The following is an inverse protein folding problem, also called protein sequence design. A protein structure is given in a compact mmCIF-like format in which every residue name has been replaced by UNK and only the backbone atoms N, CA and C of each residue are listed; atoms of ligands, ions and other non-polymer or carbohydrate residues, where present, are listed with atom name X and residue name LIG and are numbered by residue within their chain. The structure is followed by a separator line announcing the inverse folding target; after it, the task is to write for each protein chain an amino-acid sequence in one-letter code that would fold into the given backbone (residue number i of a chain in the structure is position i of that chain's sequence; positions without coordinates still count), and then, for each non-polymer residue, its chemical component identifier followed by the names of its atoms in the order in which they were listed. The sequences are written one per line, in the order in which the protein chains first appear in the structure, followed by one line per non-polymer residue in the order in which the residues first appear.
data_IF_272130709197
#
_entry.id   IF_272130709197
#
_cell.length_a   1.000
_cell.length_b   1.000
_cell.length_c   1.000
_cell.angle_alpha   90.00
_cell.angle_beta   90.00
_cell.angle_gamma   90.00
#
_symmetry.space_group_name_H-M   'P 1'
#
loop_
_entity.id
_entity.type
_entity.pdbx_description
1 polymer ?
#
# COMPACT_ATOMS: atom_id res chain seq x y z
N UNK A 1 -52.59 21.84 12.70
CA UNK A 1 -52.63 22.62 11.24
C UNK A 1 -51.30 23.97 11.36
N UNK A 2 -50.20 22.85 11.63
CA UNK A 2 -48.97 24.03 12.23
C UNK A 2 -47.90 23.57 10.86
N UNK A 3 -47.76 24.61 10.54
CA UNK A 3 -47.25 24.60 9.72
C UNK A 3 -45.50 24.53 9.45
N UNK A 4 -45.46 23.23 9.02
CA UNK A 4 -43.41 23.21 8.77
C UNK A 4 -42.42 23.36 8.64
N UNK A 5 -41.80 23.12 9.71
CA UNK A 5 -40.32 24.12 10.09
C UNK A 5 -39.78 22.89 9.64
N UNK A 6 -38.58 23.60 8.57
CA UNK A 6 -37.85 22.73 7.83
C UNK A 6 -36.54 22.36 9.09
N UNK A 7 -36.15 20.78 8.82
CA UNK A 7 -35.10 20.30 9.88
C UNK A 7 -33.74 21.30 9.48
N UNK A 8 -33.37 21.48 10.33
CA UNK A 8 -32.16 22.61 10.21
C UNK A 8 -30.95 21.58 10.07
N UNK A 9 -31.15 20.35 10.18
CA UNK A 9 -29.80 19.44 10.00
C UNK A 9 -30.43 17.93 8.79
N UNK A 10 -31.06 18.58 7.87
CA UNK A 10 -31.10 17.51 6.95
C UNK A 10 -30.22 17.07 5.84
N UNK A 11 -29.61 16.14 5.81
CA UNK A 11 -28.58 15.60 5.47
C UNK A 11 -28.36 15.96 4.12
N UNK A 12 -29.16 16.65 3.28
CA UNK A 12 -29.33 17.19 1.80
C UNK A 12 -28.79 18.31 1.61
N UNK A 13 -29.04 19.35 3.11
CA UNK A 13 -28.71 20.32 3.34
C UNK A 13 -27.16 19.97 3.59
N UNK A 14 -26.57 19.63 4.54
CA UNK A 14 -25.24 19.26 5.02
C UNK A 14 -24.21 18.40 3.95
N UNK A 15 -24.62 17.83 2.54
CA UNK A 15 -23.80 17.82 1.59
C UNK A 15 -23.95 18.70 0.44
N UNK A 16 -24.75 19.51 0.88
CA UNK A 16 -25.06 20.57 -0.51
C UNK A 16 -25.59 20.49 -1.28
N UNK A 17 -26.19 18.95 -1.61
CA UNK A 17 -26.49 18.33 -2.65
C UNK A 17 -27.81 19.14 -3.46
N UNK A 18 -28.45 20.31 -3.20
CA UNK A 18 -29.55 20.84 -3.18
C UNK A 18 -29.46 22.29 -4.43
N UNK A 19 -27.95 22.06 -4.68
CA UNK A 19 -27.45 22.80 -5.74
C UNK A 19 -26.28 22.21 -6.49
N UNK A 20 -26.95 20.45 -7.44
CA UNK A 20 -26.84 20.24 -8.47
C UNK A 20 -27.39 20.87 -9.79
N UNK A 21 -26.27 22.33 -9.41
CA UNK A 21 -26.70 22.92 -11.17
C UNK A 21 -25.64 22.39 -12.10
N UNK A 22 -25.84 21.87 -13.12
CA UNK A 22 -25.47 21.10 -14.05
C UNK A 22 -23.73 21.87 -14.11
N UNK A 23 -22.86 21.10 -13.76
CA UNK A 23 -21.48 21.24 -14.04
C UNK A 23 -21.28 21.83 -15.45
N UNK A 24 -20.67 23.21 -15.84
CA UNK A 24 -20.63 23.50 -16.62
C UNK A 24 -19.72 22.58 -17.93
N UNK A 25 -20.54 22.36 -18.47
CA UNK A 25 -19.90 21.11 -20.00
C UNK A 25 -19.02 22.03 -20.33
N UNK A 26 -17.69 21.55 -20.31
CA UNK A 26 -16.06 22.34 -20.36
C UNK A 26 -16.44 22.57 -22.11
N UNK A 27 -16.12 23.72 -22.66
CA UNK A 27 -16.64 24.18 -23.46
C UNK A 27 -15.73 23.63 -25.01
N UNK A 28 -17.11 22.64 -25.45
CA UNK A 28 -16.97 21.76 -26.85
C UNK A 28 -16.35 22.89 -27.83
N UNK A 29 -15.94 23.89 -27.90
CA UNK A 29 -15.28 24.66 -29.04
C UNK A 29 -13.43 23.94 -28.52
N UNK A 30 -13.40 23.29 -29.78
CA UNK A 30 -11.46 24.03 -29.53
C UNK A 30 -11.00 24.93 -28.78
N UNK A 31 -10.50 24.87 -27.69
CA UNK A 31 -10.33 26.22 -27.67
C UNK A 31 -9.03 27.10 -28.63
N UNK A 32 -9.51 27.99 -29.26
CA UNK A 32 -9.02 28.68 -30.05
C UNK A 32 -8.36 29.66 -29.04
N UNK A 33 -7.21 29.24 -29.42
CA UNK A 33 -6.12 30.69 -28.97
C UNK A 33 -6.94 31.87 -28.76
N UNK A 34 -7.18 32.51 -28.01
CA UNK A 34 -7.51 33.57 -27.56
C UNK A 34 -6.89 34.17 -28.51
N UNK A 35 -7.07 35.57 -28.75
CA UNK A 35 -6.34 36.27 -30.09
C UNK A 35 -5.99 37.84 -28.85
N UNK A 36 -5.10 37.04 -27.91
CA UNK A 36 -4.12 37.99 -27.30
C UNK A 36 -3.57 38.94 -28.08
N UNK A 37 -3.65 39.89 -28.28
CA UNK A 37 -2.50 40.99 -29.50
C UNK A 37 -1.17 39.51 -29.50
N UNK A 38 -0.84 39.32 -30.41
CA UNK A 38 0.06 38.88 -31.19
C UNK A 38 0.95 40.36 -31.23
N UNK A 39 1.74 41.18 -29.98
CA UNK A 39 2.84 41.90 -30.59
C UNK A 39 3.96 41.16 -31.53
N UNK A 40 3.62 41.97 -32.82
CA UNK A 40 4.08 41.61 -33.52
C UNK A 40 5.99 41.57 -33.36
N UNK A 41 6.44 41.18 -32.62
CA UNK A 41 7.94 41.41 -31.91
C UNK A 41 8.53 40.44 -32.60
N UNK A 42 9.48 40.79 -33.89
CA UNK A 42 10.33 40.34 -35.06
C UNK A 42 10.29 39.00 -35.45
N UNK A 43 10.15 38.77 -36.88
CA UNK A 43 9.76 37.32 -37.00
C UNK A 43 10.93 36.73 -37.01
N UNK A 44 10.61 34.96 -36.32
CA UNK A 44 11.76 34.21 -35.89
C UNK A 44 13.07 34.03 -36.57
N UNK A 45 14.19 34.62 -36.19
CA UNK A 45 15.59 34.79 -37.05
C UNK A 45 15.79 33.45 -37.16
N UNK A 46 15.94 32.99 -38.87
CA UNK A 46 16.45 31.59 -38.93
C UNK A 46 17.52 31.00 -38.26
N UNK A 47 18.32 31.56 -37.85
CA UNK A 47 19.78 31.31 -36.77
C UNK A 47 19.65 31.74 -35.11
N UNK A 48 19.84 31.49 -34.31
CA UNK A 48 20.13 32.21 -32.71
C UNK A 48 21.22 31.40 -32.34
N UNK A 49 22.12 32.67 -31.87
CA UNK A 49 22.86 32.36 -30.76
C UNK A 49 22.47 31.66 -29.48
N UNK A 50 23.62 30.98 -28.69
CA UNK A 50 23.67 30.08 -27.46
C UNK A 50 22.81 30.74 -26.71
N UNK A 51 22.94 31.92 -25.95
CA UNK A 51 22.03 32.54 -24.86
C UNK A 51 20.55 33.19 -25.27
N UNK A 52 19.84 32.91 -26.70
CA UNK A 52 18.92 33.29 -27.72
C UNK A 52 18.08 32.11 -27.46
N UNK A 53 18.63 30.82 -28.19
CA UNK A 53 18.40 29.38 -28.24
C UNK A 53 18.04 28.43 -27.16
N UNK A 54 18.50 28.88 -25.84
CA UNK A 54 18.49 28.50 -24.92
C UNK A 54 17.13 28.95 -24.25
N UNK A 55 17.03 30.41 -23.82
CA UNK A 55 15.96 30.85 -23.80
C UNK A 55 14.63 30.69 -24.72
N UNK A 56 14.85 30.55 -26.20
CA UNK A 56 13.78 30.16 -26.80
C UNK A 56 13.15 28.84 -26.38
N UNK A 57 13.90 27.90 -26.60
CA UNK A 57 13.56 26.55 -26.29
C UNK A 57 13.21 25.88 -24.24
N UNK A 58 13.51 27.50 -23.79
CA UNK A 58 13.66 27.00 -22.31
C UNK A 58 14.35 25.83 -21.48
N UNK A 59 15.84 26.37 -21.77
CA UNK A 59 16.97 25.27 -21.86
C UNK A 59 17.49 25.94 -20.56
N UNK A 60 18.44 25.56 -19.75
CA UNK A 60 20.05 26.22 -19.36
C UNK A 60 20.83 26.33 -20.45
N UNK A 61 21.48 27.25 -20.72
CA UNK A 61 22.44 27.24 -21.74
C UNK A 61 23.81 26.32 -21.51
N UNK A 62 24.25 25.72 -20.39
CA UNK A 62 24.61 24.38 -20.58
C UNK A 62 23.89 23.44 -21.47
N UNK A 63 22.91 22.98 -21.23
CA UNK A 63 22.29 22.07 -21.93
C UNK A 63 22.18 21.95 -23.51
N UNK A 64 22.53 22.97 -23.94
CA UNK A 64 22.56 23.49 -25.53
C UNK A 64 23.77 22.58 -26.31
N UNK A 65 24.62 22.65 -25.14
CA UNK A 65 25.93 22.10 -25.90
C UNK A 65 25.99 20.34 -25.85
N UNK A 66 25.58 20.06 -24.87
CA UNK A 66 25.11 18.82 -24.82
C UNK A 66 24.18 17.87 -25.85
N UNK A 67 22.98 19.20 -26.23
CA UNK A 67 21.54 18.68 -27.12
C UNK A 67 22.49 19.55 -28.25
N UNK A 68 23.43 19.63 -29.02
CA UNK A 68 24.03 19.76 -30.07
C UNK A 68 25.49 18.62 -30.59
N UNK A 69 25.89 17.87 -29.22
CA UNK A 69 26.59 16.78 -29.42
C UNK A 69 25.76 15.75 -29.33
N UNK A 70 24.37 15.59 -28.94
CA UNK A 70 23.67 14.57 -29.07
C UNK A 70 22.50 14.48 -30.34
N UNK A 71 23.41 15.68 -31.33
CA UNK A 71 22.50 15.75 -32.72
C UNK A 71 21.02 16.63 -32.90
N UNK A 72 20.53 16.81 -31.28
CA UNK A 72 19.34 17.23 -31.10
C UNK A 72 19.10 19.02 -31.51
N UNK A 73 19.81 19.79 -31.46
CA UNK A 73 20.28 20.89 -31.72
C UNK A 73 21.83 20.92 -32.88
N UNK A 74 20.84 21.52 -33.98
CA UNK A 74 21.84 22.13 -35.52
C UNK A 74 22.32 23.09 -35.46
N UNK A 75 23.79 23.28 -35.76
CA UNK A 75 24.36 24.22 -36.25
C UNK A 75 24.01 25.01 -37.35
N UNK A 76 23.90 26.35 -37.86
CA UNK A 76 23.71 27.12 -38.53
C UNK A 76 25.15 27.82 -38.88
N UNK A 77 25.96 28.18 -37.90
CA UNK A 77 27.46 28.35 -38.26
C UNK A 77 28.45 28.63 -37.37
N UNK A 78 29.41 29.15 -36.95
CA UNK A 78 29.97 29.47 -35.53
C UNK A 78 29.29 29.98 -34.95
N UNK A 79 29.29 29.68 -33.33
CA UNK A 79 28.27 30.02 -32.11
C UNK A 79 26.68 30.08 -32.95
N UNK A 80 26.31 29.78 -33.69
CA UNK A 80 24.56 30.21 -33.88
C UNK A 80 24.51 28.64 -34.32
N UNK A 81 23.00 28.72 -33.70
CA UNK A 81 21.53 27.34 -34.41
C UNK A 81 20.73 27.58 -35.36
N UNK A 82 20.68 26.90 -36.14
CA UNK A 82 19.28 26.44 -36.92
C UNK A 82 18.12 26.57 -36.27
N UNK A 83 16.98 27.76 -35.95
CA UNK A 83 16.10 27.78 -34.87
C UNK A 83 14.82 26.41 -35.60
N UNK A 84 14.75 26.49 -36.78
CA UNK A 84 13.67 25.39 -37.22
C UNK A 84 13.96 24.19 -37.41
N UNK A 85 15.32 23.89 -37.60
CA UNK A 85 15.79 22.02 -37.73
C UNK A 85 16.07 21.84 -35.76
N UNK A 86 16.50 22.74 -34.65
CA UNK A 86 16.66 22.81 -33.75
C UNK A 86 15.73 22.35 -33.20
N UNK A 87 14.55 22.88 -33.27
CA UNK A 87 13.46 23.31 -32.38
C UNK A 87 12.36 21.88 -32.86
N UNK A 88 12.11 21.37 -34.57
CA UNK A 88 11.76 20.32 -35.04
C UNK A 88 12.69 18.73 -34.31
N UNK A 89 13.84 18.95 -33.78
CA UNK A 89 14.53 17.73 -33.03
C UNK A 89 14.39 17.98 -31.70
N UNK A 90 14.61 18.87 -31.59
CA UNK A 90 14.04 19.00 -30.02
C UNK A 90 12.95 18.54 -29.62
N UNK A 91 11.37 18.97 -29.98
CA UNK A 91 10.25 18.53 -29.94
C UNK A 91 9.62 16.98 -30.27
N UNK A 92 10.38 16.72 -31.54
CA UNK A 92 10.45 15.16 -32.07
C UNK A 92 11.29 14.15 -30.89
N UNK A 93 12.19 15.22 -29.60
CA UNK A 93 12.52 14.02 -28.85
C UNK A 93 11.62 13.98 -27.72
N UNK A 94 10.97 15.12 -27.44
CA UNK A 94 9.98 15.28 -26.40
C UNK A 94 8.82 14.63 -26.31
N UNK A 95 8.77 14.14 -27.93
CA UNK A 95 7.63 13.54 -28.12
C UNK A 95 8.06 12.10 -28.13
N UNK A 96 8.94 11.62 -28.53
CA UNK A 96 9.79 10.18 -27.93
C UNK A 96 9.49 9.82 -26.29
N UNK A 97 10.13 11.12 -25.96
CA UNK A 97 9.87 10.71 -23.99
C UNK A 97 8.94 10.31 -23.53
N UNK A 98 8.17 11.46 -24.20
CA UNK A 98 6.47 11.16 -23.90
C UNK A 98 5.91 9.79 -23.80
N UNK A 99 6.19 9.72 -25.18
CA UNK A 99 5.32 8.06 -25.84
C UNK A 99 6.12 6.71 -25.25
N UNK A 100 7.34 7.03 -24.78
CA UNK A 100 8.33 6.11 -23.61
C UNK A 100 7.42 6.18 -22.42
N UNK A 101 7.42 7.22 -21.86
CA UNK A 101 6.56 7.44 -20.37
C UNK A 101 5.05 7.47 -20.35
N UNK A 102 4.74 7.31 -20.99
CA UNK A 102 2.95 7.12 -21.78
C UNK A 102 2.57 5.73 -22.25
N UNK A 103 3.59 4.75 -22.44
CA UNK A 103 3.69 3.61 -23.04
C UNK A 103 4.08 2.73 -21.73
N UNK A 104 3.16 1.96 -21.42
CA UNK A 104 3.82 0.72 -20.39
C UNK A 104 4.62 0.23 -21.32
N UNK A 105 5.78 -0.31 -20.83
CA UNK A 105 5.89 -1.26 -21.50
C UNK A 105 5.55 -2.77 -21.55
N UNK A 106 5.65 -3.64 -22.60
CA UNK A 106 4.48 -4.87 -22.41
C UNK A 106 4.65 -5.15 -21.04
N UNK A 107 3.93 -5.67 -20.24
CA UNK A 107 4.79 -6.27 -18.97
C UNK A 107 4.76 -4.85 -17.90
N UNK A 108 5.27 -3.45 -18.16
CA UNK A 108 5.58 -2.68 -16.81
C UNK A 108 4.12 -2.64 -15.84
N UNK A 109 3.01 -2.64 -16.43
CA UNK A 109 1.87 -2.45 -15.68
C UNK A 109 1.86 -3.79 -14.69
N UNK A 110 2.21 -4.75 -15.26
CA UNK A 110 1.93 -6.09 -15.02
C UNK A 110 3.13 -6.18 -13.56
N UNK A 111 4.46 -5.66 -14.02
CA UNK A 111 5.61 -5.69 -13.19
C UNK A 111 5.32 -4.81 -11.96
N UNK A 112 4.56 -3.60 -12.16
CA UNK A 112 4.41 -3.06 -10.75
C UNK A 112 3.07 -3.29 -10.06
N UNK A 113 2.22 -3.93 -10.86
CA UNK A 113 1.41 -4.69 -9.79
C UNK A 113 1.65 -6.32 -8.98
N UNK A 114 2.99 -6.87 -9.90
CA UNK A 114 3.56 -7.64 -8.94
C UNK A 114 4.44 -7.46 -7.96
N UNK A 115 5.39 -6.53 -8.23
CA UNK A 115 6.09 -5.53 -7.24
C UNK A 115 4.91 -4.72 -5.84
N UNK A 116 4.33 -4.25 -6.41
CA UNK A 116 3.23 -4.00 -5.12
C UNK A 116 2.55 -5.43 -4.40
N UNK A 117 1.92 -6.63 -4.97
CA UNK A 117 1.82 -7.40 -4.56
C UNK A 117 2.80 -8.33 -3.83
N UNK A 118 3.92 -8.55 -4.29
CA UNK A 118 5.45 -8.90 -3.15
C UNK A 118 5.75 -8.10 -2.18
N UNK A 119 5.40 -6.59 -2.37
CA UNK A 119 5.59 -5.64 -1.35
C UNK A 119 4.70 -5.78 0.17
N UNK A 120 2.96 -6.20 -0.44
CA UNK A 120 2.31 -6.42 0.83
C UNK A 120 2.48 -7.64 0.73
N UNK A 121 2.60 -9.10 0.87
CA UNK A 121 3.01 -10.04 1.28
C UNK A 121 4.20 -10.00 2.06
N UNK A 122 5.52 -8.96 1.73
CA UNK A 122 6.17 -8.75 2.15
C UNK A 122 5.90 -8.15 3.79
N UNK A 123 5.81 -7.13 3.65
CA UNK A 123 4.61 -5.95 4.72
C UNK A 123 3.97 -7.12 5.90
N UNK A 124 3.49 -8.12 5.27
CA UNK A 124 1.98 -9.25 6.43
C UNK A 124 3.45 -10.17 7.13
N UNK A 125 4.04 -10.85 5.89
CA UNK A 125 5.37 -10.97 7.06
C UNK A 125 6.13 -10.78 8.31
N UNK A 126 6.45 -9.23 7.50
CA UNK A 126 7.23 -8.50 8.54
C UNK A 126 6.13 -8.06 9.81
N UNK A 127 5.08 -7.95 9.40
CA UNK A 127 4.01 -7.65 10.83
C UNK A 127 3.87 -8.92 11.87
N UNK A 128 3.53 -10.05 11.29
CA UNK A 128 3.81 -11.03 11.57
C UNK A 128 4.63 -11.31 12.09
N UNK A 129 6.15 -11.28 12.16
CA UNK A 129 7.13 -11.51 13.00
C UNK A 129 7.25 -10.49 13.95
N UNK A 130 6.84 -8.92 14.04
CA UNK A 130 7.23 -7.87 14.91
C UNK A 130 5.91 -8.80 16.33
N UNK A 131 4.82 -9.01 15.56
CA UNK A 131 3.70 -9.62 17.05
C UNK A 131 4.33 -10.78 17.30
N UNK A 132 4.67 -12.08 17.01
CA UNK A 132 6.00 -12.98 17.35
C UNK A 132 6.80 -12.66 18.42
N UNK A 133 7.38 -11.36 17.78
CA UNK A 133 9.29 -10.81 18.99
C UNK A 133 8.36 -10.00 20.43
N UNK A 134 6.85 -9.75 19.78
CA UNK A 134 6.44 -8.67 21.22
C UNK A 134 5.51 -9.64 21.59
N UNK A 135 5.53 -10.72 21.87
CA UNK A 135 4.95 -12.21 22.16
C UNK A 135 3.48 -12.21 22.43
N UNK A 136 3.28 -11.69 21.10
CA UNK A 136 1.00 -11.43 20.88
C UNK A 136 0.83 -13.07 20.40
N UNK A 137 1.97 -13.50 20.06
CA UNK A 137 1.61 -15.08 18.98
C UNK A 137 2.71 -15.73 19.62
N UNK A 138 2.00 -16.70 19.74
CA UNK A 138 2.67 -17.96 20.91
C UNK A 138 2.62 -19.33 19.58
N UNK A 139 3.64 -20.22 19.76
CA UNK A 139 3.17 -21.51 18.83
C UNK A 139 1.93 -22.08 19.28
N UNK A 140 1.12 -23.11 18.45
CA UNK A 140 0.29 -23.55 19.06
C UNK A 140 0.81 -25.04 19.27
N UNK A 141 1.83 -25.73 18.44
CA UNK A 141 2.28 -26.67 18.94
C UNK A 141 2.86 -26.54 20.35
N UNK A 142 3.46 -26.03 20.93
CA UNK A 142 4.70 -25.43 21.83
C UNK A 142 3.68 -25.76 22.99
N UNK A 143 2.24 -24.81 23.04
CA UNK A 143 1.14 -24.90 23.54
C UNK A 143 0.65 -26.06 23.86
N UNK A 144 0.26 -26.71 23.03
CA UNK A 144 -0.10 -27.71 23.54
C UNK A 144 0.14 -28.79 23.71
N UNK A 145 2.14 -28.82 23.56
CA UNK A 145 2.88 -29.91 24.35
C UNK A 145 3.22 -29.49 26.22
N UNK A 146 3.44 -28.12 25.71
CA UNK A 146 3.16 -27.92 27.18
C UNK A 146 2.09 -28.05 28.58
N UNK A 147 1.01 -27.85 27.63
CA UNK A 147 -0.20 -28.22 28.40
C UNK A 147 -0.67 -29.67 28.37
N UNK A 148 -0.08 -30.46 27.42
CA UNK A 148 -0.24 -32.10 27.59
C UNK A 148 0.98 -32.84 28.47
N UNK A 149 1.72 -31.96 28.90
CA UNK A 149 3.06 -32.51 29.65
C UNK A 149 2.03 -32.09 31.03
N UNK A 150 1.70 -30.77 31.38
CA UNK A 150 1.25 -30.18 32.77
C UNK A 150 0.05 -31.41 33.05
N UNK A 151 -0.91 -31.37 31.74
CA UNK A 151 -2.32 -32.12 32.14
C UNK A 151 -1.62 -33.36 32.80
N UNK A 152 -0.90 -34.46 32.26
CA UNK A 152 0.03 -35.60 32.06
C UNK A 152 0.35 -35.92 33.74
N UNK A 153 1.19 -34.79 34.32
CA UNK A 153 1.45 -34.63 35.86
C UNK A 153 0.35 -34.17 36.76
N UNK A 154 -0.59 -33.43 36.19
CA UNK A 154 -1.51 -33.70 37.78
C UNK A 154 -2.88 -35.09 37.27
N UNK A 155 -2.65 -35.21 36.26
CA UNK A 155 -3.42 -36.83 36.27
C UNK A 155 -3.00 -37.95 36.83
N UNK A 156 -0.98 -38.09 36.85
CA UNK A 156 -0.32 -39.22 37.91
C UNK A 156 -0.64 -38.30 38.96
N UNK A 157 -0.67 -37.12 39.63
CA UNK A 157 -0.41 -37.03 41.19
C UNK A 157 -1.61 -37.22 41.34
N UNK A 158 -2.90 -37.05 40.90
CA UNK A 158 -4.19 -37.47 41.18
C UNK A 158 -4.59 -38.90 41.55
N UNK A 159 -3.90 -39.82 40.39
CA UNK A 159 -4.20 -41.54 40.28
C UNK A 159 -3.16 -41.81 41.94
N UNK A 160 -1.96 -40.67 41.71
CA UNK A 160 -1.35 -41.61 43.34
C UNK A 160 -1.92 -40.89 44.93
N UNK A 161 -3.02 -40.23 44.75
CA UNK A 161 -3.50 -39.98 45.61
C UNK A 161 -4.31 -40.76 46.38
N UNK A 162 -5.06 -42.27 46.54
CA UNK A 162 -5.47 -43.13 47.08
C UNK A 162 -4.50 -43.85 47.83
N UNK A 163 -3.03 -44.43 46.80
CA UNK A 163 -2.61 -44.86 47.70
C UNK A 163 -1.47 -43.71 48.57
N UNK A 164 -1.54 -42.60 48.69
CA UNK A 164 -1.01 -42.17 49.60
C UNK A 164 -1.63 -41.92 50.45
N UNK A 165 -2.95 -41.35 50.74
CA UNK A 165 -3.69 -41.36 51.67
C UNK A 165 -4.13 -42.71 52.18
N UNK A 166 -3.93 -44.55 51.80
CA UNK A 166 -3.73 -45.39 51.96
C UNK A 166 -2.34 -45.57 53.25
N UNK A 167 -1.11 -44.84 52.96
CA UNK A 167 -0.19 -45.02 53.69
C UNK A 167 -0.13 -44.00 54.90
N UNK A 168 -0.87 -42.77 54.87
CA UNK A 168 -0.34 -41.53 55.88
C UNK A 168 -1.31 -41.84 56.60
N UNK A 169 -2.84 -42.70 56.48
CA UNK A 169 -3.98 -42.58 57.19
C UNK A 169 -4.10 -44.23 57.89
N UNK A 170 -3.74 -44.86 58.79
CA UNK A 170 -3.71 -45.94 58.94
C UNK A 170 -5.35 -46.75 59.10
N UNK A 171 -6.07 -45.76 59.55
CA UNK A 171 -7.14 -46.32 59.58
C UNK A 171 -8.32 -46.32 58.80
N UNK A 172 -7.98 -46.50 57.81
CA UNK A 172 -8.57 -46.38 56.17
C UNK A 172 -8.45 -47.51 55.91
N UNK A 173 -9.81 -48.33 55.58
CA UNK A 173 -10.08 -49.86 55.03
C UNK A 173 -9.40 -49.91 53.50
N UNK A 174 -8.95 -51.28 53.44
CA UNK A 174 -8.93 -51.47 51.83
C UNK A 174 -10.13 -51.11 50.65
N UNK A 175 -11.36 -50.81 51.65
CA UNK A 175 -13.06 -50.69 50.62
C UNK A 175 -12.66 -49.44 50.77
N UNK A 176 -12.35 -48.06 51.34
CA UNK A 176 -12.22 -46.70 51.92
C UNK A 176 -11.08 -46.37 50.05
N UNK A 177 -9.44 -46.81 50.28
CA UNK A 177 -9.00 -46.84 49.15
C UNK A 177 -9.77 -46.85 48.01
N UNK A 178 -10.17 -48.05 47.56
CA UNK A 178 -10.62 -48.52 46.52
C UNK A 178 -12.17 -47.46 46.20
N UNK A 179 -12.19 -46.77 47.08
CA UNK A 179 -13.87 -45.97 46.72
C UNK A 179 -13.46 -44.57 46.04
N UNK A 180 -11.98 -44.21 47.02
CA UNK A 180 -11.09 -42.99 46.80
C UNK A 180 -10.71 -42.94 45.29
N UNK A 181 -10.21 -44.48 45.13
CA UNK A 181 -9.64 -44.55 43.40
C UNK A 181 -10.53 -44.36 42.49
N UNK A 182 -11.86 -45.26 42.93
CA UNK A 182 -13.17 -45.16 41.82
C UNK A 182 -13.66 -43.52 41.39
N UNK A 183 -13.84 -42.76 42.64
CA UNK A 183 -14.38 -41.70 42.04
C UNK A 183 -13.45 -40.48 41.30
N UNK A 184 -12.25 -40.63 41.91
CA UNK A 184 -10.70 -39.90 41.24
C UNK A 184 -10.78 -40.31 39.55
N UNK A 185 -11.09 -41.53 39.19
CA UNK A 185 -10.94 -42.19 38.19
C UNK A 185 -12.72 -41.63 37.52
N UNK A 186 -13.22 -41.57 37.74
CA UNK A 186 -14.85 -41.56 37.13
C UNK A 186 -14.32 -39.91 37.23
N UNK A 187 -13.80 -39.10 37.60
CA UNK A 187 -13.96 -37.26 38.04
C UNK A 187 -12.93 -37.56 36.77
N UNK A 188 -11.97 -38.09 36.75
CA UNK A 188 -10.98 -37.84 35.18
C UNK A 188 -11.82 -38.27 34.42
N UNK A 189 -12.39 -39.37 34.27
CA UNK A 189 -13.21 -39.63 32.85
C UNK A 189 -14.14 -38.81 32.24
N UNK A 190 -14.59 -38.28 33.37
CA UNK A 190 -15.38 -37.00 32.97
C UNK A 190 -14.87 -35.56 32.22
N UNK A 191 -13.64 -35.80 32.85
CA UNK A 191 -13.24 -34.18 32.33
C UNK A 191 -12.63 -34.71 30.79
N UNK A 192 -12.21 -36.23 30.89
CA UNK A 192 -11.82 -36.61 29.49
C UNK A 192 -13.03 -36.85 28.43
N UNK A 193 -14.20 -36.44 28.77
CA UNK A 193 -15.22 -36.99 28.05
C UNK A 193 -15.96 -34.73 28.06
N UNK A 194 -15.58 -34.30 28.28
CA UNK A 194 -15.40 -33.07 27.46
C UNK A 194 -16.39 -32.14 28.98
N UNK A 195 -17.05 -33.09 30.08
CA UNK A 195 -18.32 -32.87 30.66
C UNK A 195 -19.50 -33.29 29.80
#
# INVERSE_FOLDING_TARGET
MHPDRPDPYSLDALLGLDDLSPLPVPPSTPVQPSADKIETGSAIPGAMTQAEIAAFLNLATSQVRTKTIDGILVKAGRARWDVRRSTAGYIARLQQHASRAGRPPDGGDDLKAEKLRLTRAQADKEETRVRREAGELVEAAAVTREWSNLLRDVRNALLAVPSRCGAALPHLTATDIATLDREIRKALEGLADGN
#
